data_IF_289069035874
#
_entry.id   IF_289069035874
#
_cell.length_a   1.000
_cell.length_b   1.000
_cell.length_c   1.000
_cell.angle_alpha   90.00
_cell.angle_beta   90.00
_cell.angle_gamma   90.00
#
_symmetry.space_group_name_H-M   'P 1'
#
loop_
_entity.id
_entity.type
_entity.pdbx_description
1 polymer ?
#
# COMPACT_ATOMS: atom_id res chain seq x y z
N UNK A 1 -31.96 22.53 -81.15
CA UNK A 1 -32.62 23.42 -80.76
C UNK A 1 -33.66 22.67 -79.47
N UNK A 2 -33.93 23.17 -78.65
CA UNK A 2 -34.82 23.16 -77.36
C UNK A 2 -35.10 21.92 -76.83
N UNK A 3 -36.08 21.68 -75.95
CA UNK A 3 -35.57 22.36 -74.42
C UNK A 3 -35.56 21.20 -73.23
N UNK A 4 -35.12 21.71 -72.38
CA UNK A 4 -35.30 22.23 -71.14
C UNK A 4 -36.44 21.98 -70.08
N UNK A 5 -36.18 21.98 -68.97
CA UNK A 5 -37.33 22.13 -67.58
C UNK A 5 -36.85 20.77 -67.28
N UNK A 6 -36.54 20.76 -65.69
CA UNK A 6 -36.85 21.67 -64.46
C UNK A 6 -37.03 20.32 -63.31
N UNK A 7 -37.40 19.69 -62.44
CA UNK A 7 -36.88 20.60 -60.74
C UNK A 7 -36.54 19.78 -59.41
N UNK A 8 -35.88 19.90 -59.10
CA UNK A 8 -36.18 21.02 -57.19
C UNK A 8 -34.93 20.66 -56.47
N UNK A 9 -34.83 21.71 -56.49
CA UNK A 9 -33.99 22.40 -54.88
C UNK A 9 -34.70 21.69 -53.52
N UNK A 10 -33.41 21.02 -52.77
CA UNK A 10 -33.52 21.02 -51.21
C UNK A 10 -32.49 22.15 -50.60
N UNK A 11 -32.57 22.97 -49.35
CA UNK A 11 -32.13 23.76 -49.26
C UNK A 11 -31.42 22.85 -48.07
N UNK A 12 -30.26 22.80 -47.58
CA UNK A 12 -29.08 22.85 -47.06
C UNK A 12 -28.70 23.48 -46.34
N UNK A 13 -28.88 23.61 -45.05
CA UNK A 13 -28.19 24.53 -43.88
C UNK A 13 -26.73 24.38 -43.87
N UNK A 14 -25.86 24.69 -43.74
CA UNK A 14 -24.01 24.46 -43.84
C UNK A 14 -24.65 24.71 -42.08
N UNK A 15 -24.25 23.76 -41.05
CA UNK A 15 -23.25 23.78 -40.06
C UNK A 15 -22.34 23.53 -40.08
N UNK A 16 -20.92 24.06 -39.93
CA UNK A 16 -19.52 24.11 -39.70
C UNK A 16 -19.50 22.98 -38.43
N UNK A 17 -18.69 22.10 -38.87
CA UNK A 17 -18.22 21.51 -37.32
C UNK A 17 -16.85 21.74 -37.10
N UNK A 18 -16.77 22.57 -36.02
CA UNK A 18 -15.36 22.36 -35.19
C UNK A 18 -14.49 21.70 -35.13
N UNK A 19 -13.47 21.65 -35.75
CA UNK A 19 -12.40 20.79 -35.78
C UNK A 19 -12.01 20.19 -34.01
N UNK A 20 -12.55 18.95 -34.49
CA UNK A 20 -11.68 17.97 -32.96
C UNK A 20 -10.75 17.43 -33.51
N UNK A 21 -9.67 17.94 -33.12
CA UNK A 21 -8.36 17.24 -33.86
C UNK A 21 -7.96 16.32 -32.43
N UNK A 22 -7.84 14.53 -32.78
CA UNK A 22 -7.10 14.07 -31.97
C UNK A 22 -6.08 13.91 -32.08
N UNK A 23 -5.68 14.14 -30.62
CA UNK A 23 -4.39 13.90 -30.21
C UNK A 23 -3.52 12.40 -30.57
N UNK A 24 -2.49 12.01 -31.00
CA UNK A 24 -2.35 11.04 -31.20
C UNK A 24 -1.66 10.23 -30.19
N UNK A 25 -2.13 9.16 -29.26
CA UNK A 25 -1.33 8.58 -28.42
C UNK A 25 -0.08 7.95 -28.93
N UNK A 26 0.83 8.41 -28.38
CA UNK A 26 1.78 8.15 -28.72
C UNK A 26 2.83 7.50 -27.39
N UNK A 27 3.01 6.63 -27.21
CA UNK A 27 4.20 5.72 -26.41
C UNK A 27 5.53 6.66 -26.23
N UNK A 28 5.59 7.23 -25.68
CA UNK A 28 6.72 7.49 -24.50
C UNK A 28 6.33 8.17 -23.09
N UNK A 29 6.29 7.16 -22.25
CA UNK A 29 6.48 7.99 -20.66
C UNK A 29 7.83 8.35 -20.24
N UNK A 30 7.82 9.64 -21.01
CA UNK A 30 9.31 10.40 -20.17
C UNK A 30 8.14 10.52 -18.42
N UNK A 31 9.37 10.03 -17.62
CA UNK A 31 9.28 10.40 -15.98
C UNK A 31 9.06 11.72 -15.87
N UNK A 32 7.71 11.87 -15.28
CA UNK A 32 7.82 13.53 -14.83
C UNK A 32 8.34 13.65 -13.65
N UNK A 33 9.40 14.46 -13.75
CA UNK A 33 10.87 15.07 -12.39
C UNK A 33 9.42 15.23 -11.36
N UNK A 34 10.23 14.24 -10.42
CA UNK A 34 9.54 14.53 -9.32
C UNK A 34 9.83 15.63 -8.29
N UNK A 35 11.03 16.04 -8.59
CA UNK A 35 11.03 17.52 -8.12
C UNK A 35 10.61 18.49 -8.66
N UNK A 36 10.16 20.10 -8.00
CA UNK A 36 9.98 21.00 -8.89
C UNK A 36 11.12 22.40 -8.63
N UNK A 37 11.24 22.61 -10.09
CA UNK A 37 11.84 23.56 -10.45
C UNK A 37 11.57 24.97 -9.83
N UNK A 38 11.99 25.57 -8.62
CA UNK A 38 11.88 26.79 -8.42
C UNK A 38 12.95 27.60 -8.72
N UNK A 39 12.38 29.05 -9.43
CA UNK A 39 13.17 30.19 -9.82
C UNK A 39 12.66 31.17 -9.57
N UNK A 40 11.91 31.40 -8.51
CA UNK A 40 11.80 32.37 -7.76
C UNK A 40 11.38 32.52 -6.57
N UNK A 41 11.33 33.31 -5.60
CA UNK A 41 10.79 33.66 -3.83
C UNK A 41 9.41 33.68 -4.34
N UNK A 42 8.63 33.72 -5.23
CA UNK A 42 7.24 34.18 -5.20
C UNK A 42 6.68 32.79 -5.41
N UNK A 43 7.19 31.67 -6.40
CA UNK A 43 7.15 30.41 -6.89
C UNK A 43 7.26 29.19 -5.19
N UNK A 44 8.10 29.54 -4.35
CA UNK A 44 8.66 29.36 -3.26
C UNK A 44 7.56 29.38 -2.38
N UNK A 45 7.45 30.48 -1.56
CA UNK A 45 6.57 31.04 -1.14
C UNK A 45 5.04 30.04 -1.88
N UNK A 46 4.54 30.45 -2.78
CA UNK A 46 3.21 29.75 -3.37
C UNK A 46 3.34 27.65 -2.40
N UNK A 47 4.56 27.13 -2.78
CA UNK A 47 5.16 25.83 -2.87
C UNK A 47 4.84 25.55 -1.20
N UNK A 48 5.08 26.75 -0.67
CA UNK A 48 5.44 26.57 0.96
C UNK A 48 3.89 26.60 1.95
N UNK A 49 3.00 27.63 0.97
CA UNK A 49 1.43 27.94 1.26
C UNK A 49 0.54 26.25 0.83
N UNK A 50 1.10 26.26 -0.13
CA UNK A 50 0.20 24.83 -0.43
C UNK A 50 0.62 23.19 -0.34
N UNK A 51 1.38 23.12 0.47
CA UNK A 51 2.05 21.99 1.12
C UNK A 51 2.51 22.08 2.35
N UNK A 52 1.92 20.89 3.63
CA UNK A 52 2.69 21.44 4.77
C UNK A 52 4.06 21.36 4.73
N UNK A 53 4.50 20.50 4.13
CA UNK A 53 5.92 20.08 4.26
C UNK A 53 6.45 20.48 2.69
N UNK A 54 7.68 20.99 2.90
CA UNK A 54 8.45 21.30 1.45
C UNK A 54 10.07 20.80 2.01
N UNK A 55 10.87 19.93 1.11
CA UNK A 55 11.99 20.06 1.22
C UNK A 55 12.82 20.68 -0.19
N UNK A 56 13.50 21.45 0.00
CA UNK A 56 14.24 22.43 -1.09
C UNK A 56 15.77 22.05 -0.44
N UNK A 57 16.44 21.75 -1.89
CA UNK A 57 17.91 21.51 -2.57
C UNK A 57 17.98 23.01 -2.67
N UNK A 58 19.29 23.55 -2.43
CA UNK A 58 20.21 24.35 -2.73
C UNK A 58 21.16 23.76 -3.58
N UNK A 59 21.01 24.09 -4.92
CA UNK A 59 22.12 23.94 -5.49
C UNK A 59 22.97 24.23 -6.95
N UNK A 60 24.54 23.91 -7.60
CA UNK A 60 24.68 24.46 -8.36
C UNK A 60 25.24 23.26 -9.62
N UNK A 61 25.04 23.83 -10.53
CA UNK A 61 25.45 22.72 -11.73
C UNK A 61 26.55 22.23 -11.64
N UNK A 62 27.87 23.40 -11.58
CA UNK A 62 29.42 23.31 -11.48
C UNK A 62 29.77 22.28 -10.26
N UNK A 63 29.28 22.21 -8.99
CA UNK A 63 29.40 21.39 -8.02
C UNK A 63 29.37 19.77 -8.02
N UNK A 64 30.24 19.27 -8.07
CA UNK A 64 30.41 17.88 -8.29
C UNK A 64 30.05 17.10 -6.69
N UNK A 65 29.94 17.62 -5.23
CA UNK A 65 28.80 17.29 -4.63
C UNK A 65 27.25 17.03 -4.64
N UNK A 66 26.79 17.83 -5.47
CA UNK A 66 25.66 18.24 -5.81
C UNK A 66 24.83 17.16 -7.23
N UNK A 67 25.76 16.59 -7.81
CA UNK A 67 25.59 15.84 -8.68
C UNK A 67 25.47 14.39 -8.04
N UNK A 68 26.49 14.01 -7.05
CA UNK A 68 26.78 12.92 -6.36
C UNK A 68 25.28 12.71 -5.10
N UNK A 69 24.71 13.63 -4.88
CA UNK A 69 23.47 13.31 -3.97
C UNK A 69 22.22 13.58 -5.38
N UNK A 70 22.21 14.22 -5.89
CA UNK A 70 21.45 14.35 -7.12
C UNK A 70 20.30 12.71 -7.05
N UNK A 71 20.84 11.66 -7.51
CA UNK A 71 20.03 10.25 -7.43
C UNK A 71 19.13 9.85 -6.96
N UNK A 72 20.16 10.11 -5.51
CA UNK A 72 19.45 10.03 -4.02
C UNK A 72 18.11 10.55 -3.88
N UNK A 73 18.26 12.35 -3.66
CA UNK A 73 17.46 13.18 -4.28
C UNK A 73 15.84 12.82 -4.59
N UNK A 74 15.93 12.11 -5.92
CA UNK A 74 15.20 12.21 -6.95
C UNK A 74 14.66 11.00 -6.32
N UNK A 75 15.62 10.18 -5.92
CA UNK A 75 14.69 8.47 -6.13
C UNK A 75 13.72 9.19 -4.24
N UNK A 76 14.54 9.28 -3.52
CA UNK A 76 13.45 9.78 -2.25
C UNK A 76 12.20 10.92 -2.82
N UNK A 77 12.34 11.89 -3.64
CA UNK A 77 11.24 12.50 -4.56
C UNK A 77 10.25 11.80 -4.87
N UNK A 78 10.66 10.35 -5.39
CA UNK A 78 9.49 9.92 -6.57
C UNK A 78 8.84 8.56 -5.47
N UNK A 79 9.78 7.89 -4.39
CA UNK A 79 8.95 7.49 -3.45
C UNK A 79 8.37 7.88 -2.92
N UNK A 80 8.70 8.87 -1.95
CA UNK A 80 7.91 9.22 -0.47
C UNK A 80 6.99 10.87 -0.82
N UNK A 81 7.03 11.43 -2.05
CA UNK A 81 6.88 12.46 -2.56
C UNK A 81 5.20 12.50 -2.78
N UNK A 82 4.49 13.21 -2.39
CA UNK A 82 3.18 13.11 -2.28
C UNK A 82 2.74 14.61 -2.40
N UNK A 83 2.04 14.80 -3.47
CA UNK A 83 1.54 16.10 -4.04
C UNK A 83 0.13 16.67 -2.76
N UNK A 84 1.02 17.93 -2.67
CA UNK A 84 0.02 18.31 -1.24
C UNK A 84 0.12 18.16 -0.02
N UNK A 85 1.05 17.50 0.22
CA UNK A 85 1.03 17.29 1.64
C UNK A 85 3.23 16.90 1.70
N UNK A 86 3.50 16.52 0.70
CA UNK A 86 5.64 16.59 1.32
C UNK A 86 5.77 16.38 -0.54
N UNK A 87 6.39 18.00 -0.85
CA UNK A 87 6.67 17.94 -1.95
C UNK A 87 8.47 18.68 -2.07
N UNK A 88 9.22 17.75 -3.06
CA UNK A 88 10.36 17.92 -2.77
C UNK A 88 10.84 19.25 -4.12
N UNK A 89 11.88 20.19 -3.78
CA UNK A 89 11.81 21.40 -4.56
C UNK A 89 13.38 21.21 -4.96
N UNK A 90 13.78 22.04 -5.94
CA UNK A 90 15.21 22.55 -6.55
C UNK A 90 15.25 23.83 -6.87
N UNK A 91 16.27 24.07 -6.02
CA UNK A 91 16.57 25.96 -6.59
C UNK A 91 18.53 25.62 -6.91
N UNK A 92 18.48 26.91 -7.99
CA UNK A 92 19.64 26.76 -8.36
C UNK A 92 20.20 28.37 -7.98
N UNK A 93 21.13 27.93 -6.85
CA UNK A 93 22.35 29.27 -6.37
C UNK A 93 22.31 29.93 -7.67
N UNK A 94 22.81 29.95 -8.61
CA UNK A 94 23.24 30.36 -9.58
C UNK A 94 22.70 32.07 -10.02
N UNK A 95 20.93 31.19 -10.28
CA UNK A 95 20.06 31.82 -10.76
C UNK A 95 19.19 32.56 -9.51
N UNK A 96 19.20 32.24 -8.21
CA UNK A 96 18.05 32.38 -7.46
C UNK A 96 18.80 33.15 -6.23
N UNK A 97 19.82 34.35 -6.24
CA UNK A 97 20.72 34.69 -5.66
C UNK A 97 20.09 35.70 -4.04
N UNK A 98 18.55 36.02 -4.68
CA UNK A 98 17.50 36.27 -3.48
C UNK A 98 17.24 35.33 -2.33
N UNK A 99 16.82 34.05 -3.11
CA UNK A 99 16.74 33.04 -1.83
C UNK A 99 18.03 32.43 -1.48
N UNK A 100 19.32 32.40 -1.67
CA UNK A 100 20.42 32.20 -1.38
C UNK A 100 20.64 33.12 0.15
N UNK A 101 20.60 34.40 -0.12
CA UNK A 101 20.84 35.58 0.67
C UNK A 101 19.62 35.21 2.07
N UNK A 102 18.92 35.01 1.78
CA UNK A 102 17.99 35.05 2.63
C UNK A 102 17.69 34.14 3.15
N UNK A 103 18.18 32.66 2.68
CA UNK A 103 18.47 31.31 3.65
C UNK A 103 19.83 31.13 4.16
N UNK A 104 20.16 32.43 4.23
CA UNK A 104 22.04 32.53 4.54
C UNK A 104 23.08 30.70 3.96
N UNK A 105 22.59 30.51 2.45
CA UNK A 105 23.15 29.23 2.01
C UNK A 105 24.66 29.51 1.74
N UNK A 106 25.47 28.67 2.61
CA UNK A 106 27.47 29.37 2.58
C UNK A 106 27.74 27.48 1.78
N UNK A 107 27.00 26.62 1.82
CA UNK A 107 27.85 25.10 1.52
C UNK A 107 26.63 24.56 0.47
N UNK A 108 26.95 23.93 -0.88
CA UNK A 108 26.05 23.41 -1.53
C UNK A 108 26.83 21.75 -1.31
N UNK A 109 25.73 20.86 -1.91
CA UNK A 109 24.25 21.04 -1.97
C UNK A 109 24.06 21.32 -0.07
N UNK A 110 22.72 22.00 0.25
CA UNK A 110 21.99 22.65 1.09
C UNK A 110 20.53 22.12 0.89
N UNK A 111 20.05 21.14 1.78
CA UNK A 111 19.07 20.77 2.18
C UNK A 111 18.17 21.35 2.97
N UNK A 112 17.07 22.34 2.77
CA UNK A 112 15.84 22.65 3.58
C UNK A 112 14.65 22.38 3.76
N UNK A 113 14.17 21.69 5.22
CA UNK A 113 13.15 21.31 5.70
C UNK A 113 12.18 22.48 5.95
N UNK A 114 11.19 22.72 5.03
CA UNK A 114 9.76 23.70 5.70
C UNK A 114 8.58 22.88 6.45
N UNK A 115 7.90 22.90 6.98
CA UNK A 115 6.84 22.71 8.21
C UNK A 115 5.85 23.77 7.74
N UNK A 116 5.26 23.69 6.98
CA UNK A 116 4.24 24.87 7.52
C UNK A 116 4.27 26.05 7.00
N UNK A 117 4.93 26.57 6.13
CA UNK A 117 6.10 27.35 5.90
C UNK A 117 6.94 28.09 6.75
N UNK A 118 7.40 27.11 8.13
CA UNK A 118 8.35 27.46 8.38
C UNK A 118 9.99 26.51 8.65
N UNK A 119 10.57 27.08 8.32
CA UNK A 119 12.41 26.36 8.49
C UNK A 119 12.57 25.71 9.51
N UNK A 120 12.87 24.66 9.86
CA UNK A 120 12.80 22.83 10.59
C UNK A 120 14.02 22.73 11.13
N UNK A 121 14.60 22.15 9.57
CA UNK A 121 15.65 21.63 9.22
C UNK A 121 17.05 21.83 8.58
N UNK A 122 17.68 21.80 8.41
CA UNK A 122 18.83 22.33 7.46
C UNK A 122 19.73 21.31 7.60
N UNK A 123 20.25 20.71 6.38
CA UNK A 123 21.04 19.34 6.63
C UNK A 123 22.63 20.07 4.77
N UNK A 124 23.65 20.04 5.71
CA UNK A 124 24.76 20.73 4.75
C UNK A 124 25.54 19.99 4.06
N UNK A 125 25.89 20.06 2.31
CA UNK A 125 26.98 19.51 2.04
C UNK A 125 26.01 18.17 1.72
N UNK A 126 26.57 17.34 1.16
CA UNK A 126 26.33 15.75 0.16
C UNK A 126 26.11 14.52 1.39
N UNK A 127 25.51 15.24 2.49
CA UNK A 127 25.44 14.38 3.59
C UNK A 127 24.01 13.41 3.79
N UNK A 128 24.23 12.60 2.65
CA UNK A 128 23.27 11.56 2.37
C UNK A 128 22.70 10.73 3.93
N UNK A 129 23.30 10.20 4.84
CA UNK A 129 22.79 9.70 5.82
C UNK A 129 21.86 10.60 6.55
N UNK A 130 22.23 11.77 6.98
CA UNK A 130 21.49 12.97 7.66
C UNK A 130 20.42 13.15 7.19
N UNK A 131 20.62 13.42 5.74
CA UNK A 131 19.26 13.42 5.00
C UNK A 131 18.36 12.86 4.70
N UNK A 132 18.62 11.59 4.95
CA UNK A 132 18.00 10.44 5.03
C UNK A 132 17.36 10.47 6.46
N UNK A 133 17.80 10.19 7.53
CA UNK A 133 17.25 10.76 8.76
C UNK A 133 16.08 11.45 8.88
N UNK A 134 16.61 12.41 8.38
CA UNK A 134 15.84 14.07 8.79
C UNK A 134 13.73 13.51 8.12
N UNK A 135 14.23 12.96 6.84
CA UNK A 135 13.30 12.47 5.85
C UNK A 135 12.16 11.75 6.85
N UNK A 136 13.43 10.48 7.19
CA UNK A 136 12.28 9.65 7.93
C UNK A 136 11.77 9.94 9.33
N UNK A 137 12.67 11.05 10.57
CA UNK A 137 12.02 11.39 11.18
C UNK A 137 10.08 12.04 10.46
N UNK A 138 10.65 13.06 9.77
CA UNK A 138 9.28 13.67 9.32
C UNK A 138 8.29 12.74 8.64
N UNK A 139 8.52 11.84 8.02
CA UNK A 139 7.83 10.68 7.67
C UNK A 139 6.83 10.37 8.42
N UNK A 140 7.71 9.24 9.96
CA UNK A 140 7.20 9.25 10.77
C UNK A 140 6.24 9.80 11.85
N UNK A 141 6.50 11.30 11.96
CA UNK A 141 6.01 12.75 12.93
C UNK A 141 4.69 12.44 11.48
N UNK A 142 4.63 12.78 10.32
CA UNK A 142 3.34 13.04 9.43
C UNK A 142 2.27 12.12 9.43
N UNK A 143 2.91 10.72 9.67
CA UNK A 143 1.80 9.76 10.11
C UNK A 143 1.35 9.87 11.45
N UNK A 144 2.03 10.16 12.19
CA UNK A 144 1.48 10.37 13.63
C UNK A 144 0.55 12.01 13.94
N UNK A 145 1.01 13.19 12.98
CA UNK A 145 -0.05 14.31 13.08
C UNK A 145 -1.04 13.78 12.59
N UNK A 146 -1.05 12.99 11.60
CA UNK A 146 -2.67 12.75 10.55
C UNK A 146 -3.37 12.39 11.59
N UNK A 147 -3.00 11.36 12.96
CA UNK A 147 -3.65 10.67 13.65
C UNK A 147 -4.51 11.77 14.81
N UNK A 148 -3.77 13.05 15.09
CA UNK A 148 -3.85 13.90 16.18
C UNK A 148 -4.70 15.45 15.74
N UNK A 149 -5.17 15.56 14.49
CA UNK A 149 -6.39 16.77 13.98
C UNK A 149 -7.47 15.97 13.55
N UNK A 150 -7.98 15.14 13.95
CA UNK A 150 -9.11 14.45 13.55
C UNK A 150 -10.66 14.97 14.32
N UNK A 151 -11.15 16.44 13.65
CA UNK A 151 -12.28 16.90 13.67
C UNK A 151 -12.95 15.87 11.95
N UNK A 152 -14.01 15.02 12.88
CA UNK A 152 -14.63 14.19 12.07
C UNK A 152 -14.50 13.00 10.78
N UNK A 153 -13.87 12.45 11.32
CA UNK A 153 -12.79 11.15 10.38
C UNK A 153 -13.76 10.23 9.18
N UNK A 154 -12.90 10.48 8.01
CA UNK A 154 -12.92 9.91 7.37
C UNK A 154 -11.77 8.79 7.32
N UNK A 155 -11.60 7.87 6.70
CA UNK A 155 -10.52 6.82 7.26
C UNK A 155 -9.72 7.21 6.72
N UNK A 156 -8.21 7.05 6.91
CA UNK A 156 -6.94 7.02 6.62
C UNK A 156 -6.83 5.87 5.45
N UNK A 157 -6.40 6.36 4.40
CA UNK A 157 -6.52 5.28 3.15
C UNK A 157 -5.43 4.06 3.68
N UNK A 158 -6.54 2.92 4.39
CA UNK A 158 -5.91 2.02 4.71
C UNK A 158 -5.02 0.93 3.25
N UNK A 159 -3.76 0.39 3.94
CA UNK A 159 -2.77 -0.18 2.79
C UNK A 159 -3.87 -1.58 2.06
N UNK A 160 -3.95 -0.97 0.55
CA UNK A 160 -4.48 -1.81 0.00
C UNK A 160 -4.43 -3.08 -0.42
N UNK A 161 -2.88 -3.41 -0.67
CA UNK A 161 -2.27 -4.75 -0.99
C UNK A 161 -2.43 -5.03 -2.31
N UNK A 162 -3.49 -5.78 -2.93
CA UNK A 162 -3.66 -5.72 -4.37
C UNK A 162 -4.89 -5.22 -4.71
N UNK A 163 -5.47 -5.23 -6.12
CA UNK A 163 -6.68 -4.45 -6.46
C UNK A 163 -7.40 -5.23 -6.19
N UNK A 164 -8.39 -4.99 -5.74
CA UNK A 164 -9.85 -4.95 -5.02
C UNK A 164 -11.11 -5.46 -6.39
N UNK A 165 -11.34 -6.67 -6.91
CA UNK A 165 -12.41 -6.66 -8.03
C UNK A 165 -13.66 -5.93 -7.71
N UNK A 166 -13.85 -5.57 -9.15
CA UNK A 166 -14.87 -4.32 -8.97
C UNK A 166 -16.36 -5.37 -8.63
N UNK A 167 -17.10 -4.59 -7.55
CA UNK A 167 -18.46 -5.29 -7.34
C UNK A 167 -18.28 -5.66 -5.45
N UNK A 168 -16.98 -5.95 -5.28
CA UNK A 168 -16.17 -6.73 -3.88
C UNK A 168 -15.90 -5.42 -2.94
N UNK A 169 -16.29 -5.88 -1.71
CA UNK A 169 -14.94 -4.87 -0.88
C UNK A 169 -14.09 -5.70 0.39
N UNK A 170 -13.34 -5.22 0.77
CA UNK A 170 -12.56 -5.45 2.07
C UNK A 170 -13.20 -5.56 3.04
N UNK A 171 -13.41 -7.12 3.59
CA UNK A 171 -14.38 -7.75 4.61
C UNK A 171 -13.49 -8.11 6.11
N UNK A 172 -11.85 -8.03 5.74
CA UNK A 172 -11.25 -8.21 7.06
C UNK A 172 -11.51 -7.64 8.61
N UNK A 173 -12.01 -6.39 8.59
CA UNK A 173 -13.31 -5.82 9.76
C UNK A 173 -13.75 -7.00 10.72
N UNK A 174 -14.20 -7.58 9.86
CA UNK A 174 -15.55 -8.93 10.39
C UNK A 174 -14.63 -10.42 11.08
N UNK A 175 -13.39 -10.01 11.03
CA UNK A 175 -12.43 -10.85 11.78
C UNK A 175 -12.50 -10.61 13.23
N UNK A 176 -12.70 -11.91 13.85
CA UNK A 176 -13.07 -11.85 15.40
C UNK A 176 -11.56 -12.12 15.62
N UNK A 177 -10.65 -11.73 16.01
CA UNK A 177 -9.34 -10.93 16.42
C UNK A 177 -9.13 -12.17 17.83
N UNK A 178 -9.80 -12.53 18.43
CA UNK A 178 -9.44 -12.84 20.11
C UNK A 178 -9.70 -14.46 19.67
N UNK A 179 -10.48 -14.89 18.74
CA UNK A 179 -10.99 -16.39 18.60
C UNK A 179 -9.40 -16.93 17.39
N UNK A 180 -9.30 -16.01 16.48
CA UNK A 180 -7.91 -16.21 15.81
C UNK A 180 -6.98 -17.38 16.59
N UNK A 181 -6.25 -18.66 16.06
CA UNK A 181 -5.28 -19.41 16.36
C UNK A 181 -4.34 -19.61 15.02
N UNK A 182 -3.31 -19.46 15.50
CA UNK A 182 -2.23 -19.79 15.02
C UNK A 182 -1.31 -20.32 15.46
N UNK A 183 -1.19 -22.08 14.37
CA UNK A 183 0.03 -23.05 15.07
C UNK A 183 1.22 -23.29 14.23
N UNK A 184 2.29 -23.44 14.92
CA UNK A 184 3.40 -23.58 14.62
C UNK A 184 4.07 -22.28 14.03
N UNK A 185 3.39 -21.23 14.83
CA UNK A 185 4.33 -19.87 14.67
C UNK A 185 5.72 -19.78 15.82
N UNK A 186 6.64 -19.10 14.94
CA UNK A 186 8.03 -19.02 15.30
C UNK A 186 7.57 -18.00 16.54
N UNK A 187 8.70 -18.02 17.92
CA UNK A 187 8.87 -17.41 18.87
C UNK A 187 8.62 -15.97 18.97
N UNK A 188 9.61 -15.47 18.09
CA UNK A 188 10.39 -13.97 17.61
C UNK A 188 8.88 -13.54 16.61
N UNK A 189 8.08 -14.11 16.22
CA UNK A 189 7.48 -13.40 14.96
C UNK A 189 5.96 -12.91 15.83
N UNK A 190 5.28 -11.97 15.01
CA UNK A 190 4.50 -11.07 16.01
C UNK A 190 3.16 -12.09 16.00
N UNK A 191 2.24 -11.45 16.81
CA UNK A 191 1.28 -11.89 17.38
C UNK A 191 0.25 -12.50 16.25
N UNK A 192 -0.97 -12.70 15.90
CA UNK A 192 -1.34 -13.90 14.99
C UNK A 192 -2.54 -12.02 14.20
N UNK A 193 -2.80 -11.37 15.17
CA UNK A 193 -3.23 -10.52 15.18
C UNK A 193 -3.21 -9.04 13.93
N UNK A 194 -1.40 -9.49 13.85
CA UNK A 194 -0.69 -8.31 12.71
C UNK A 194 -1.17 -8.79 11.56
N UNK A 195 -1.70 -10.25 11.48
CA UNK A 195 -1.81 -10.18 9.69
C UNK A 195 -2.99 -9.42 9.52
N UNK A 196 -3.99 -9.05 10.05
CA UNK A 196 -5.07 -8.08 9.89
C UNK A 196 -4.76 -6.76 10.09
N UNK A 197 -3.90 -5.88 10.12
CA UNK A 197 -3.83 -4.67 10.13
C UNK A 197 -4.14 -4.38 8.87
N UNK A 198 -4.43 -2.74 8.95
CA UNK A 198 -4.57 -1.89 7.57
C UNK A 198 -3.76 -1.57 7.48
N UNK A 199 -2.33 -1.23 8.18
CA UNK A 199 -1.17 -0.85 8.00
C UNK A 199 -0.59 -1.66 7.08
N UNK A 200 0.68 -0.79 6.02
CA UNK A 200 1.17 -1.06 5.32
C UNK A 200 2.54 -2.22 6.44
N UNK A 201 2.61 -3.57 5.32
CA UNK A 201 3.72 -4.11 6.01
C UNK A 201 4.98 -3.50 6.11
N UNK A 202 6.25 -3.15 7.37
CA UNK A 202 7.00 -2.66 7.74
C UNK A 202 8.09 -2.79 6.88
N UNK A 203 8.16 -4.11 6.84
CA UNK A 203 9.39 -4.62 5.06
C UNK A 203 9.17 -4.37 3.94
N UNK A 204 7.69 -3.46 3.63
CA UNK A 204 7.70 -2.89 2.14
C UNK A 204 8.13 -1.43 2.57
N UNK A 205 7.81 -1.20 3.85
CA UNK A 205 8.69 0.62 3.97
C UNK A 205 10.19 0.56 4.12
N UNK A 206 10.16 2.27 4.27
CA UNK A 206 11.66 2.73 4.80
C UNK A 206 11.67 3.04 6.34
N UNK A 207 10.68 2.69 7.11
CA UNK A 207 10.81 2.89 8.42
C UNK A 207 11.13 1.44 9.29
N UNK A 208 12.03 1.72 10.42
CA UNK A 208 12.09 0.27 11.13
C UNK A 208 11.02 0.71 12.34
N UNK A 209 10.23 -0.31 12.31
CA UNK A 209 9.04 -0.74 12.97
C UNK A 209 9.49 -1.26 14.35
N UNK A 210 8.83 -1.09 15.89
CA UNK A 210 9.80 -0.87 16.57
C UNK A 210 9.34 -2.23 17.17
N UNK A 211 8.04 -3.44 16.44
CA UNK A 211 7.71 -4.73 17.20
C UNK A 211 7.76 -5.46 15.87
N UNK A 212 7.33 -6.42 15.91
CA UNK A 212 7.55 -7.89 14.45
C UNK A 212 6.20 -7.60 14.08
N UNK A 213 6.10 -6.76 13.00
CA UNK A 213 4.63 -7.09 12.05
C UNK A 213 4.38 -7.90 11.34
N UNK A 214 4.89 -9.18 11.62
CA UNK A 214 4.36 -10.57 10.24
C UNK A 214 4.45 -11.87 11.43
N UNK A 215 3.63 -12.81 10.72
CA UNK A 215 4.19 -13.97 11.56
C UNK A 215 5.28 -14.84 10.29
N UNK A 216 5.51 -15.69 11.25
CA UNK A 216 6.86 -17.05 10.39
C UNK A 216 6.31 -18.41 11.31
N UNK A 217 6.58 -19.41 10.67
CA UNK A 217 6.83 -20.86 11.11
C UNK A 217 7.59 -21.03 11.63
N UNK A 218 7.48 -21.94 12.42
CA UNK A 218 8.74 -22.09 13.44
C UNK A 218 9.50 -23.44 13.46
N UNK A 219 9.36 -24.59 13.45
CA UNK A 219 9.62 -25.85 13.02
C UNK A 219 10.25 -26.57 11.66
N UNK A 220 9.03 -25.75 10.47
CA UNK A 220 9.43 -26.54 9.32
C UNK A 220 8.48 -25.49 8.72
N UNK A 221 8.34 -25.70 7.44
CA UNK A 221 7.32 -24.60 6.68
C UNK A 221 5.97 -24.94 6.31
N UNK A 222 5.17 -25.15 7.68
CA UNK A 222 3.96 -25.71 7.48
C UNK A 222 3.63 -24.25 8.31
N UNK A 223 1.94 -23.89 8.39
CA UNK A 223 1.44 -22.77 9.23
C UNK A 223 -0.02 -23.57 9.07
N UNK A 224 -1.26 -23.33 10.35
CA UNK A 224 -1.99 -23.53 10.54
C UNK A 224 -2.86 -22.36 11.21
N UNK A 225 -3.46 -22.05 10.22
CA UNK A 225 -4.28 -20.49 10.90
C UNK A 225 -5.93 -20.67 10.87
N UNK A 226 -6.64 -20.22 12.02
CA UNK A 226 -7.87 -20.23 12.12
C UNK A 226 -8.17 -19.03 12.37
N UNK A 227 -9.14 -18.58 11.54
CA UNK A 227 -10.05 -17.23 11.46
C UNK A 227 -11.54 -17.10 11.70
N UNK A 228 -12.12 -17.15 13.16
CA UNK A 228 -13.65 -16.79 13.48
C UNK A 228 -13.92 -15.76 12.50
N UNK A 229 -15.07 -15.37 11.96
CA UNK A 229 -15.67 -14.14 11.74
C UNK A 229 -16.92 -13.66 12.63
N UNK A 230 -16.98 -12.55 12.71
CA UNK A 230 -18.32 -11.83 13.57
C UNK A 230 -19.58 -11.86 12.66
N UNK A 231 -19.70 -12.23 11.64
CA UNK A 231 -20.84 -12.38 10.87
C UNK A 231 -20.33 -13.52 9.76
N UNK A 232 -21.81 -13.72 9.02
CA UNK A 232 -21.41 -14.79 7.80
C UNK A 232 -20.99 -14.23 6.74
N UNK A 233 -19.68 -14.22 6.00
CA UNK A 233 -19.00 -13.58 4.77
C UNK A 233 -19.11 -14.67 3.37
N UNK A 234 -19.66 -13.71 2.97
CA UNK A 234 -19.22 -14.32 1.30
C UNK A 234 -17.61 -14.40 0.73
N UNK A 235 -16.98 -14.97 0.90
CA UNK A 235 -15.35 -14.58 0.04
C UNK A 235 -15.47 -14.80 -1.22
N UNK A 236 -14.70 -14.15 -1.65
CA UNK A 236 -14.39 -13.83 -3.27
C UNK A 236 -12.97 -14.07 -3.19
N UNK A 237 -12.03 -13.20 -2.97
CA UNK A 237 -10.58 -13.50 -3.00
C UNK A 237 -10.42 -13.01 -1.74
N UNK A 238 -9.11 -14.24 -1.20
CA UNK A 238 -7.58 -13.73 -0.58
C UNK A 238 -6.97 -12.79 -1.28
N UNK A 239 -6.05 -12.48 0.08
CA UNK A 239 -4.95 -11.73 -0.10
C UNK A 239 -4.32 -12.09 0.60
N UNK A 240 -2.91 -12.48 0.23
CA UNK A 240 -1.89 -12.93 1.21
C UNK A 240 -0.77 -12.23 0.82
N UNK A 241 0.06 -11.59 1.59
CA UNK A 241 1.19 -10.45 1.32
C UNK A 241 2.13 -11.00 2.21
N UNK A 242 3.43 -11.62 1.72
CA UNK A 242 4.49 -12.38 2.81
C UNK A 242 5.83 -11.80 1.70
N UNK A 243 6.38 -10.57 2.71
CA UNK A 243 7.60 -9.66 1.67
C UNK A 243 9.27 -11.17 2.81
N UNK A 244 9.93 -11.31 1.27
CA UNK A 244 11.00 -11.82 1.68
C UNK A 244 12.12 -10.85 1.95
N UNK A 245 12.67 -11.03 3.32
CA UNK A 245 13.98 -9.73 3.40
C UNK A 245 15.00 -9.81 2.21
N UNK A 246 15.67 -8.80 2.26
CA UNK A 246 16.34 -8.93 0.98
C UNK A 246 17.90 -9.92 1.36
N UNK A 247 17.81 -10.38 0.46
CA UNK A 247 19.05 -11.53 0.77
C UNK A 247 18.66 -12.59 1.58
N UNK A 248 17.65 -12.66 2.18
CA UNK A 248 17.53 -14.18 3.03
C UNK A 248 17.25 -15.28 2.36
N UNK A 249 17.64 -16.07 2.87
CA UNK A 249 17.31 -17.82 2.04
C UNK A 249 16.70 -18.78 3.36
N UNK A 250 16.61 -18.03 4.42
CA UNK A 250 15.62 -18.63 5.80
C UNK A 250 14.10 -18.42 5.84
N UNK A 251 13.50 -17.80 4.52
CA UNK A 251 12.24 -17.63 5.22
C UNK A 251 11.52 -17.49 3.11
N UNK A 252 10.40 -18.14 3.16
CA UNK A 252 10.17 -18.47 1.65
C UNK A 252 8.63 -18.17 1.54
N UNK A 253 8.15 -17.85 0.44
CA UNK A 253 6.72 -17.46 0.39
C UNK A 253 5.85 -18.54 0.90
N UNK A 254 4.63 -18.54 0.77
CA UNK A 254 3.66 -20.43 1.13
C UNK A 254 3.35 -20.44 -0.25
N UNK A 255 3.28 -21.90 -0.80
CA UNK A 255 3.45 -22.10 -1.97
C UNK A 255 2.09 -22.82 -2.37
N UNK A 256 1.91 -24.04 -1.63
CA UNK A 256 0.66 -24.79 -1.81
C UNK A 256 -0.30 -24.58 -0.36
N UNK A 257 -1.42 -24.08 -0.81
CA UNK A 257 -2.90 -23.71 0.22
C UNK A 257 -3.76 -24.53 0.38
N UNK A 258 -4.32 -24.97 1.42
CA UNK A 258 -5.38 -25.60 1.63
C UNK A 258 -6.55 -24.90 2.25
N UNK A 259 -7.62 -24.66 1.82
CA UNK A 259 -8.56 -23.66 2.63
C UNK A 259 -9.81 -24.28 2.91
N UNK A 260 -9.86 -24.13 4.26
CA UNK A 260 -11.22 -24.96 4.96
C UNK A 260 -12.08 -23.89 5.60
N UNK A 261 -13.48 -23.82 5.13
CA UNK A 261 -14.81 -23.36 6.36
C UNK A 261 -15.33 -23.99 6.58
N UNK A 262 -15.80 -23.40 7.95
CA UNK A 262 -17.14 -23.74 8.91
C UNK A 262 -17.35 -25.12 9.66
N UNK A 263 -15.54 -25.60 9.65
CA UNK A 263 -15.04 -27.07 10.30
C UNK A 263 -15.97 -26.80 11.97
N UNK A 264 -16.21 -28.03 12.52
CA UNK A 264 -16.86 -27.96 13.75
C UNK A 264 -15.91 -27.28 15.31
N UNK A 265 -14.51 -27.97 14.92
CA UNK A 265 -13.52 -27.89 15.57
C UNK A 265 -12.49 -27.13 15.07
N UNK A 266 -11.61 -26.54 15.74
CA UNK A 266 -10.20 -25.98 14.92
C UNK A 266 -9.41 -27.53 14.67
N UNK A 267 -8.91 -27.17 13.26
CA UNK A 267 -8.15 -28.53 12.34
C UNK A 267 -7.13 -28.09 13.41
N UNK A 268 -5.92 -29.62 14.18
CA UNK A 268 -4.55 -29.67 13.69
C UNK A 268 -3.98 -29.95 12.74
N UNK A 269 -2.96 -30.56 12.64
CA UNK A 269 -1.88 -30.50 11.10
C UNK A 269 -2.55 -32.19 10.67
N UNK A 270 -2.82 -33.16 11.43
CA UNK A 270 -3.13 -34.41 11.21
C UNK A 270 -4.69 -34.31 10.40
N UNK A 271 -5.19 -33.69 10.84
CA UNK A 271 -6.79 -33.74 10.75
C UNK A 271 -6.42 -32.96 8.82
N UNK A 272 -5.56 -31.66 9.06
CA UNK A 272 -5.37 -30.96 7.81
C UNK A 272 -5.17 -31.29 6.43
N UNK A 273 -3.93 -32.28 7.27
CA UNK A 273 -3.62 -32.95 6.19
C UNK A 273 -4.31 -33.89 5.13
N UNK A 274 -5.02 -35.34 6.38
CA UNK A 274 -5.97 -36.15 6.08
C UNK A 274 -7.49 -35.72 5.51
N UNK A 275 -7.58 -34.10 5.69
CA UNK A 275 -9.01 -34.15 5.12
C UNK A 275 -9.09 -32.91 3.34
N UNK A 276 -10.19 -33.47 2.79
CA UNK A 276 -9.84 -32.70 1.29
C UNK A 276 -10.19 -30.95 1.59
N UNK A 277 -9.42 -29.81 1.31
CA UNK A 277 -9.71 -29.07 1.40
C UNK A 277 -10.67 -28.60 0.50
N UNK A 278 -11.80 -27.25 1.13
CA UNK A 278 -13.11 -26.67 0.68
C UNK A 278 -12.50 -26.02 -0.48
N UNK A 279 -11.09 -25.92 -1.25
CA UNK A 279 -10.33 -25.38 -2.33
C UNK A 279 -8.70 -25.39 -1.70
N UNK A 280 -8.25 -26.30 -2.79
CA UNK A 280 -6.38 -25.99 -2.67
C UNK A 280 -6.31 -25.35 -3.98
N UNK A 281 -4.81 -24.64 -3.29
CA UNK A 281 -4.26 -23.30 -3.83
C UNK A 281 -2.89 -23.68 -4.25
N UNK A 282 -2.18 -23.29 -5.49
CA UNK A 282 -1.02 -23.25 -5.60
C UNK A 282 -0.64 -22.45 -6.05
N UNK A 283 0.57 -21.31 -5.44
CA UNK A 283 0.82 -20.22 -5.54
C UNK A 283 1.88 -20.00 -7.02
N UNK A 284 1.79 -19.83 -7.78
CA UNK A 284 2.68 -19.67 -8.69
C UNK A 284 3.57 -17.93 -8.61
N UNK A 285 4.49 -17.88 -9.54
CA UNK A 285 5.28 -16.59 -8.86
C UNK A 285 4.66 -15.56 -9.78
N UNK A 286 3.79 -15.65 -10.40
CA UNK A 286 2.45 -14.61 -11.31
C UNK A 286 1.74 -14.32 -10.61
N UNK A 287 0.77 -14.67 -9.44
CA UNK A 287 0.01 -14.25 -8.52
C UNK A 287 0.72 -13.37 -7.73
N UNK A 288 1.94 -12.95 -7.58
CA UNK A 288 2.62 -12.22 -6.86
C UNK A 288 2.67 -10.42 -7.57
N UNK A 289 2.24 -9.76 -6.74
CA UNK A 289 2.43 -8.19 -7.19
C UNK A 289 3.60 -7.73 -7.23
N UNK A 290 4.14 -6.62 -7.27
CA UNK A 290 5.57 -6.09 -6.71
C UNK A 290 5.05 -5.34 -5.28
N UNK A 291 4.25 -5.28 -5.08
CA UNK A 291 4.27 -5.41 -3.19
C UNK A 291 4.41 -6.08 -2.44
N UNK A 292 4.55 -7.51 -3.40
CA UNK A 292 4.65 -8.82 -2.44
C UNK A 292 3.66 -9.29 -1.67
N UNK A 293 2.08 -8.72 -2.79
CA UNK A 293 0.57 -9.62 -2.56
C UNK A 293 0.37 -10.51 -3.45
N UNK A 294 0.22 -11.37 -3.23
CA UNK A 294 -0.50 -12.33 -3.89
C UNK A 294 -2.66 -12.32 -3.73
N UNK A 295 -2.69 -12.33 -4.97
CA UNK A 295 -4.41 -12.07 -5.26
C UNK A 295 -4.89 -14.02 -5.58
N UNK A 296 -5.79 -14.17 -4.66
CA UNK A 296 -6.27 -15.42 -5.09
C UNK A 296 -7.70 -15.77 -5.34
N UNK A 297 -8.61 -15.74 -5.98
CA UNK A 297 -9.55 -16.23 -6.74
C UNK A 297 -10.14 -17.45 -5.95
N UNK A 298 -11.05 -16.99 -4.87
CA UNK A 298 -11.78 -18.07 -4.10
C UNK A 298 -12.78 -18.67 -5.17
N UNK A 299 -13.36 -19.73 -5.27
CA UNK A 299 -14.44 -20.19 -5.53
C UNK A 299 -15.62 -19.89 -4.84
N UNK A 300 -15.99 -18.74 -5.60
CA UNK A 300 -16.92 -18.16 -5.08
C UNK A 300 -18.85 -19.06 -4.79
N UNK A 301 -18.93 -19.66 -5.40
CA UNK A 301 -19.95 -20.83 -5.29
C UNK A 301 -19.87 -21.61 -3.78
N UNK A 302 -18.65 -21.71 -3.28
CA UNK A 302 -18.39 -22.62 -2.29
C UNK A 302 -18.37 -21.91 -0.91
N UNK A 303 -17.78 -20.42 -1.31
CA UNK A 303 -17.77 -19.97 -0.37
C UNK A 303 -19.09 -18.60 0.15
N UNK A 304 -20.05 -19.67 -0.09
CA UNK A 304 -21.00 -18.45 0.38
C UNK A 304 -21.71 -18.21 1.65
N UNK A 305 -21.12 -19.02 2.32
CA UNK A 305 -21.82 -18.66 4.02
C UNK A 305 -20.04 -19.00 4.84
N UNK A 306 -19.46 -18.47 4.97
CA UNK A 306 -18.89 -18.55 5.55
C UNK A 306 -18.13 -17.58 6.88
N UNK A 307 -18.42 -18.75 7.98
CA UNK A 307 -18.33 -18.15 9.35
C UNK A 307 -17.20 -18.67 10.12
N UNK A 308 -16.04 -19.31 9.96
CA UNK A 308 -15.05 -19.58 10.07
C UNK A 308 -14.00 -20.32 8.91
N UNK A 309 -12.72 -20.06 8.60
CA UNK A 309 -11.94 -19.86 7.96
C UNK A 309 -11.30 -20.52 8.55
N UNK A 310 -10.05 -21.94 7.85
CA UNK A 310 -8.68 -22.27 8.04
C UNK A 310 -8.35 -22.39 6.93
N UNK A 311 -7.16 -21.14 7.04
CA UNK A 311 -5.78 -21.44 5.81
C UNK A 311 -5.21 -22.21 6.59
N UNK A 312 -4.37 -23.32 5.95
CA UNK A 312 -2.95 -24.73 5.97
C UNK A 312 -2.35 -24.10 5.03
N UNK A 313 -1.19 -23.68 5.27
CA UNK A 313 -0.03 -23.49 4.32
C UNK A 313 0.46 -24.61 4.72
N UNK A 314 0.11 -25.64 3.59
CA UNK A 314 1.00 -27.08 3.37
C UNK A 314 2.45 -26.98 2.97
N UNK A 315 3.49 -26.15 2.22
CA UNK A 315 4.66 -26.32 1.21
C UNK A 315 5.18 -24.47 1.35
N UNK A 316 6.13 -24.33 1.57
CA UNK A 316 6.65 -22.80 1.10
C UNK A 316 7.47 -23.43 -0.34
N UNK A 317 7.98 -22.23 -0.37
CA UNK A 317 9.09 -22.51 -1.50
C UNK A 317 10.41 -23.13 -0.95
N UNK A 318 10.38 -24.78 -1.35
CA UNK A 318 11.45 -25.60 -0.60
C UNK A 318 12.63 -25.61 -0.57
N UNK A 319 13.38 -24.34 -1.18
CA UNK A 319 14.54 -24.28 -0.48
C UNK A 319 15.14 -23.12 0.83
N UNK A 320 13.63 -23.00 1.51
CA UNK A 320 13.85 -21.75 2.87
C UNK A 320 13.04 -22.87 3.66
N UNK A 321 13.54 -22.80 5.16
CA UNK A 321 13.45 -23.65 6.16
C UNK A 321 12.10 -22.98 6.64
N UNK A 322 11.58 -22.04 6.74
CA UNK A 322 10.65 -21.48 7.45
C UNK A 322 9.73 -20.35 6.25
N UNK A 323 8.14 -20.58 6.73
CA UNK A 323 7.46 -19.70 5.59
C UNK A 323 6.89 -18.48 6.18
N UNK A 324 6.83 -17.09 5.78
CA UNK A 324 6.64 -16.05 6.32
C UNK A 324 5.04 -15.15 5.79
N UNK A 325 4.19 -14.82 6.72
CA UNK A 325 3.02 -14.39 6.23
C UNK A 325 2.94 -12.51 7.13
N UNK A 326 3.11 -11.42 6.02
CA UNK A 326 2.47 -10.25 6.97
C UNK A 326 1.32 -9.66 6.80
N UNK A 327 0.52 -10.24 5.92
CA UNK A 327 -1.22 -9.41 5.73
C UNK A 327 -1.62 -10.59 5.18
N UNK A 328 -3.17 -10.41 5.37
CA UNK A 328 -4.52 -11.54 5.10
C UNK A 328 -5.53 -9.98 4.53
N UNK A 329 -5.61 -9.91 3.54
CA UNK A 329 -7.02 -9.14 3.08
C UNK A 329 -8.37 -10.29 2.90
N UNK A 330 -9.24 -10.13 3.16
CA UNK A 330 -10.40 -10.98 3.11
C UNK A 330 -11.58 -9.97 2.06
N UNK A 331 -11.72 -10.64 0.97
CA UNK A 331 -12.23 -9.66 -0.08
C UNK A 331 -13.67 -10.30 -0.47
N UNK A 332 -14.90 -9.68 -0.20
CA UNK A 332 -15.74 -10.30 -0.39
C UNK A 332 -17.35 -9.39 -0.14
N UNK A 333 -18.59 -10.09 0.72
CA UNK A 333 -19.32 -8.98 1.30
C UNK A 333 -19.78 -9.77 2.59
N UNK A 334 -20.07 -8.96 3.39
CA UNK A 334 -20.42 -9.47 5.11
C UNK A 334 -22.06 -9.20 4.56
N UNK A 335 -22.27 -10.47 5.62
CA UNK A 335 -23.81 -10.44 5.90
C UNK A 335 -24.42 -10.01 6.89
N UNK A 336 -25.87 -10.04 7.58
CA UNK A 336 -26.07 -9.66 8.57
C UNK A 336 -25.06 -10.24 9.51
N UNK A 337 -24.84 -9.19 10.83
CA UNK A 337 -24.16 -9.35 12.06
C UNK A 337 -25.08 -10.50 13.16
N UNK A 338 -24.51 -11.36 13.45
CA UNK A 338 -25.44 -12.38 14.23
C UNK A 338 -25.59 -11.98 15.65
N UNK A 339 -27.07 -11.76 15.91
CA UNK A 339 -27.66 -11.48 17.06
C UNK A 339 -27.18 -12.70 18.14
N UNK A 340 -26.32 -12.13 19.13
CA UNK A 340 -26.07 -14.09 20.08
C UNK A 340 -27.33 -13.29 20.82
N UNK A 341 -27.99 -14.18 20.80
CA UNK A 341 -29.02 -14.77 21.38
C UNK A 341 -28.76 -14.66 23.07
N UNK A 342 -29.49 -14.10 24.10
CA UNK A 342 -28.76 -14.37 25.41
C UNK A 342 -29.33 -15.65 25.84
N UNK A 343 -28.31 -16.10 26.11
CA UNK A 343 -28.41 -17.54 26.81
C UNK A 343 -29.59 -17.36 27.67
N UNK A 344 -30.64 -17.77 28.02
CA UNK A 344 -31.34 -18.30 28.98
C UNK A 344 -30.80 -19.18 30.06
N UNK A 345 -30.51 -19.25 31.23
CA UNK A 345 -30.33 -19.94 32.21
C UNK A 345 -31.70 -20.57 32.50
N UNK A 346 -31.54 -22.18 32.20
CA UNK A 346 -32.71 -23.03 32.53
C UNK A 346 -32.69 -22.89 33.95
N UNK A 347 -33.69 -22.51 34.49
CA UNK A 347 -34.07 -22.40 35.98
C UNK A 347 -34.34 -24.18 36.03
N UNK A 348 -33.17 -24.81 36.53
CA UNK A 348 -33.35 -26.47 37.36
C UNK A 348 -34.90 -25.84 38.35
N UNK A 349 -36.12 -26.33 37.92
CA UNK A 349 -37.10 -26.39 38.78
C UNK A 349 -37.02 -27.95 38.91
N UNK A 350 -37.83 -27.95 40.22
CA UNK A 350 -36.93 -29.39 41.76
C UNK A 350 -37.77 -30.60 41.40
#
# INVERSE_FOLDING_TARGET
MAQASSSITHLRIQLTPSSITAVPIGNNATMADAVEDVSSKAQLDELLNSSPIVIVKFYSNDDESCRQIEPLYQALASQIGRPRLLVFAKVDNDTCQDLVQEYGITVLPTFILFRKGKLMHTVQGANSAELRNVIGKIVSELEHLVEGMGGEGGPSEAWKGAEIPKGYGDVTDQVELRGCELLNADDNAGPVKVLFESSKPSALGLGKSTSTDWVQSGSDDQLLLFIPFQSTIKLHTLQITSVIPEGSTDVSRPVTIGIFINRTSNMDFGEAEDAEPTQSITLEPEHWNSESTASISLRFVKFQKTNTLTIFVQQGDGEADAVRIDRIKLIGEAGTKRDMGKLQKLDDDE
#
